data_IF_184762496652
#
_entry.id   IF_184762496652
#
_cell.length_a   1.000
_cell.length_b   1.000
_cell.length_c   1.000
_cell.angle_alpha   90.00
_cell.angle_beta   90.00
_cell.angle_gamma   90.00
#
_symmetry.space_group_name_H-M   'P 1'
#
loop_
_entity.id
_entity.type
_entity.pdbx_description
1 polymer ?
#
# COMPACT_ATOMS: atom_id res chain seq x y z
N UNK A 1 -4.19 1.73 -48.50
CA UNK A 1 -3.06 2.65 -47.83
C UNK A 1 -3.30 2.63 -46.71
N UNK A 2 -2.17 3.05 -46.07
CA UNK A 2 -1.65 3.22 -44.36
C UNK A 2 -2.44 4.70 -44.30
N UNK A 3 -3.34 4.44 -42.85
CA UNK A 3 -4.18 5.77 -42.61
C UNK A 3 -2.81 6.60 -41.61
N UNK A 4 -2.44 7.79 -42.59
CA UNK A 4 -1.41 8.69 -41.33
C UNK A 4 -2.17 8.75 -40.21
N UNK A 5 -0.92 9.43 -39.59
CA UNK A 5 -1.34 9.63 -38.15
C UNK A 5 -1.62 11.34 -38.46
N UNK A 6 -2.64 11.67 -37.77
CA UNK A 6 -3.42 13.02 -38.04
C UNK A 6 -2.67 14.01 -37.21
N UNK A 7 -1.74 15.50 -37.38
CA UNK A 7 -0.72 15.97 -36.85
C UNK A 7 -1.22 16.00 -35.16
N UNK A 8 -2.45 16.50 -35.20
CA UNK A 8 -3.26 17.19 -34.14
C UNK A 8 -3.81 16.20 -33.03
N UNK A 9 -4.43 15.11 -33.51
CA UNK A 9 -4.35 13.67 -32.58
C UNK A 9 -3.32 13.21 -31.98
N UNK A 10 -2.10 13.54 -32.84
CA UNK A 10 -0.45 13.22 -32.47
C UNK A 10 -0.12 14.29 -30.85
N UNK A 11 -0.54 15.37 -31.55
CA UNK A 11 -0.05 16.32 -30.12
C UNK A 11 -1.32 16.07 -29.13
N UNK A 12 -2.06 15.98 -29.20
CA UNK A 12 -2.75 15.78 -28.17
C UNK A 12 -2.83 14.43 -27.26
N UNK A 13 -2.74 13.54 -28.03
CA UNK A 13 -1.73 11.92 -27.46
C UNK A 13 -0.72 12.50 -26.52
N UNK A 14 0.15 12.95 -27.10
CA UNK A 14 1.07 13.41 -26.70
C UNK A 14 1.53 14.62 -25.33
N UNK A 15 0.63 15.61 -25.62
CA UNK A 15 0.09 16.08 -23.93
C UNK A 15 -0.32 15.09 -23.06
N UNK A 16 -1.40 14.14 -23.42
CA UNK A 16 -1.40 13.66 -22.33
C UNK A 16 -0.76 12.81 -21.48
N UNK A 17 0.20 11.71 -22.44
CA UNK A 17 1.38 11.42 -21.90
C UNK A 17 2.21 11.85 -21.47
N UNK A 18 2.50 13.54 -21.45
CA UNK A 18 3.44 14.16 -20.89
C UNK A 18 2.90 14.32 -19.45
N UNK A 19 1.96 13.92 -19.14
CA UNK A 19 1.13 13.64 -17.62
C UNK A 19 1.93 12.82 -16.80
N UNK A 20 2.50 11.86 -17.49
CA UNK A 20 3.14 10.60 -16.62
C UNK A 20 4.39 11.25 -16.18
N UNK A 21 4.82 12.33 -16.55
CA UNK A 21 6.19 13.00 -16.07
C UNK A 21 6.06 14.17 -14.50
N UNK A 22 4.29 14.12 -14.71
CA UNK A 22 4.58 15.20 -13.61
C UNK A 22 3.44 14.05 -12.54
N UNK A 23 2.85 13.09 -12.61
CA UNK A 23 2.30 12.07 -11.65
C UNK A 23 3.57 11.13 -11.03
N UNK A 24 3.85 11.56 -9.81
CA UNK A 24 4.59 10.78 -8.77
C UNK A 24 4.09 9.48 -8.09
N UNK A 25 4.73 8.61 -8.18
CA UNK A 25 4.63 7.51 -7.37
C UNK A 25 4.81 7.60 -6.22
N UNK A 26 4.74 6.11 -5.18
CA UNK A 26 4.76 6.39 -3.90
C UNK A 26 6.52 6.19 -3.35
N UNK A 27 7.13 5.47 -4.37
CA UNK A 27 8.90 5.33 -4.42
C UNK A 27 9.60 6.69 -4.10
N UNK A 28 10.36 6.57 -3.77
CA UNK A 28 11.33 7.88 -3.93
C UNK A 28 13.25 7.33 -4.63
N UNK A 29 13.74 8.15 -4.80
CA UNK A 29 15.15 7.85 -5.67
C UNK A 29 16.01 8.31 -4.70
N UNK A 30 17.39 7.58 -5.02
CA UNK A 30 18.67 7.80 -4.15
C UNK A 30 19.14 9.08 -3.45
N UNK A 31 18.39 10.22 -4.12
CA UNK A 31 18.26 11.43 -3.99
C UNK A 31 17.31 11.88 -3.23
N UNK A 32 16.46 11.11 -2.39
CA UNK A 32 15.07 11.36 -1.82
C UNK A 32 14.30 12.18 -2.73
N UNK A 33 14.05 12.63 -3.78
CA UNK A 33 12.79 13.12 -4.67
C UNK A 33 11.94 11.94 -5.20
N UNK A 34 10.67 12.00 -4.85
CA UNK A 34 9.41 11.07 -5.51
C UNK A 34 10.07 10.53 -6.61
N UNK A 35 10.04 9.34 -7.02
CA UNK A 35 9.94 9.13 -8.99
C UNK A 35 8.80 9.05 -9.37
N UNK A 36 8.66 9.79 -10.62
CA UNK A 36 7.45 9.74 -11.40
C UNK A 36 6.83 8.60 -12.34
N UNK A 37 5.95 8.52 -12.61
CA UNK A 37 5.00 7.31 -13.42
C UNK A 37 6.81 7.19 -15.25
N UNK A 38 6.85 8.47 -15.49
CA UNK A 38 7.68 7.95 -16.68
C UNK A 38 8.56 7.79 -16.57
N UNK A 39 9.41 7.77 -15.31
CA UNK A 39 10.90 7.40 -14.79
C UNK A 39 10.55 5.86 -14.64
N UNK A 40 9.80 5.27 -13.72
CA UNK A 40 9.44 3.95 -13.78
C UNK A 40 9.09 3.15 -14.90
N UNK A 41 8.16 3.61 -15.98
CA UNK A 41 8.13 2.92 -16.84
C UNK A 41 9.70 2.98 -18.27
N UNK A 42 10.59 4.30 -18.12
CA UNK A 42 11.74 4.04 -18.35
C UNK A 42 12.55 3.06 -18.21
N UNK A 43 12.60 2.84 -16.98
CA UNK A 43 13.46 2.02 -15.56
C UNK A 43 13.10 0.70 -16.18
N UNK A 44 11.56 0.32 -16.48
CA UNK A 44 10.90 -1.06 -16.69
C UNK A 44 11.40 -1.10 -17.74
N UNK A 45 11.27 -0.31 -19.19
CA UNK A 45 11.81 -1.08 -20.29
C UNK A 45 13.36 -1.15 -20.46
N UNK A 46 14.11 -0.47 -19.91
CA UNK A 46 15.72 -0.63 -19.55
C UNK A 46 15.36 -2.10 -18.80
N UNK A 47 14.76 -2.55 -18.07
CA UNK A 47 14.77 -3.85 -17.66
C UNK A 47 14.38 -4.44 -17.95
N UNK A 48 13.64 -4.44 -19.26
CA UNK A 48 12.94 -5.88 -20.05
C UNK A 48 14.28 -6.01 -21.02
N UNK A 49 14.44 -5.01 -21.16
CA UNK A 49 15.71 -5.05 -22.73
C UNK A 49 16.69 -5.85 -21.99
N UNK A 50 17.33 -5.60 -20.48
CA UNK A 50 18.31 -6.38 -20.64
C UNK A 50 18.54 -7.53 -20.23
N UNK A 51 17.49 -8.30 -19.36
CA UNK A 51 16.67 -9.65 -19.56
C UNK A 51 15.86 -10.24 -20.38
N UNK A 52 15.77 -9.42 -22.18
CA UNK A 52 15.73 -10.77 -22.93
C UNK A 52 16.00 -11.90 -23.72
N UNK A 53 17.68 -11.76 -23.60
CA UNK A 53 17.95 -13.23 -23.88
C UNK A 53 17.80 -14.39 -22.49
N UNK A 54 16.97 -14.12 -21.62
CA UNK A 54 16.49 -14.82 -20.76
C UNK A 54 15.17 -15.96 -20.98
N UNK A 55 14.71 -15.15 -22.16
CA UNK A 55 13.37 -15.32 -22.30
C UNK A 55 13.18 -15.94 -23.62
N UNK A 56 14.20 -16.39 -24.84
CA UNK A 56 14.42 -16.78 -25.81
C UNK A 56 12.92 -17.71 -26.68
N UNK A 57 11.92 -17.76 -25.77
CA UNK A 57 10.57 -17.98 -26.57
C UNK A 57 9.70 -16.91 -26.49
N UNK A 58 10.37 -15.65 -25.85
CA UNK A 58 8.78 -14.67 -25.76
C UNK A 58 9.18 -13.90 -26.46
N UNK A 59 8.20 -12.91 -27.29
CA UNK A 59 8.34 -11.42 -28.36
C UNK A 59 8.60 -10.57 -27.14
N UNK A 60 9.97 -10.40 -26.87
CA UNK A 60 10.22 -9.41 -26.03
C UNK A 60 10.01 -8.14 -26.45
N UNK A 61 10.11 -7.85 -27.57
CA UNK A 61 9.25 -6.64 -28.34
C UNK A 61 8.16 -6.20 -28.00
N UNK A 62 7.11 -7.30 -28.05
CA UNK A 62 6.34 -7.08 -27.31
C UNK A 62 5.99 -7.02 -26.06
N UNK A 63 7.19 -7.53 -24.54
CA UNK A 63 7.04 -7.54 -22.91
C UNK A 63 7.21 -5.62 -22.89
N UNK A 64 8.16 -5.05 -23.86
CA UNK A 64 8.84 -3.73 -23.92
C UNK A 64 7.66 -2.77 -24.38
N UNK A 65 6.83 -3.03 -25.18
CA UNK A 65 5.77 -2.74 -25.92
C UNK A 65 4.82 -2.40 -24.28
N UNK A 66 4.12 -3.25 -23.85
CA UNK A 66 3.09 -3.49 -23.03
C UNK A 66 3.77 -2.85 -22.08
N UNK A 67 5.34 -2.97 -21.19
CA UNK A 67 5.73 -2.10 -20.40
C UNK A 67 5.70 -0.40 -20.65
N UNK A 68 6.14 0.33 -21.99
CA UNK A 68 5.94 1.19 -21.91
C UNK A 68 4.51 1.78 -22.10
N UNK A 69 3.23 1.09 -21.96
CA UNK A 69 2.30 1.48 -22.09
C UNK A 69 1.27 1.31 -21.00
N UNK A 70 1.79 0.75 -20.33
CA UNK A 70 1.12 -0.13 -18.82
C UNK A 70 0.31 0.88 -17.99
N UNK A 71 1.04 1.75 -17.76
CA UNK A 71 0.87 2.85 -16.62
C UNK A 71 0.19 3.98 -17.55
N UNK A 72 -0.27 3.54 -18.72
CA UNK A 72 -0.73 5.24 -19.84
C UNK A 72 -1.96 5.86 -18.74
N UNK A 73 -3.34 4.76 -17.95
CA UNK A 73 -4.01 4.98 -17.47
C UNK A 73 -4.18 5.94 -16.23
N UNK A 74 -2.59 5.71 -15.92
CA UNK A 74 -2.38 6.80 -14.36
C UNK A 74 -1.90 8.31 -15.27
N UNK A 75 -1.79 8.45 -16.09
CA UNK A 75 -2.08 10.30 -16.60
C UNK A 75 -3.74 10.50 -16.32
N UNK A 76 -4.72 9.87 -16.58
CA UNK A 76 -5.66 10.44 -16.12
C UNK A 76 -6.17 10.38 -14.22
N UNK A 77 -5.98 9.13 -13.80
CA UNK A 77 -6.36 8.75 -12.52
C UNK A 77 -4.93 9.39 -11.28
N UNK A 78 -3.90 9.35 -12.30
CA UNK A 78 -2.65 9.69 -10.94
C UNK A 78 -2.07 8.11 -10.80
N UNK A 79 -1.22 7.56 -9.42
CA UNK A 79 -0.36 6.57 -9.27
C UNK A 79 -1.39 6.39 -7.78
N UNK A 80 -2.06 5.70 -7.91
CA UNK A 80 -2.15 4.90 -6.54
C UNK A 80 -1.30 3.73 -5.88
N UNK A 81 -0.64 3.93 -4.90
CA UNK A 81 -0.09 2.87 -4.42
C UNK A 81 -0.73 1.33 -4.39
N UNK A 82 0.14 0.52 -4.75
CA UNK A 82 -0.81 -0.74 -5.03
C UNK A 82 -0.41 -1.16 -3.32
N UNK A 83 -0.44 -1.40 -2.61
CA UNK A 83 -1.01 -1.38 -0.68
C UNK A 83 -2.58 -0.09 -0.62
N UNK A 84 -2.98 0.81 -1.36
CA UNK A 84 -3.84 1.63 -1.11
C UNK A 84 -5.00 1.33 -2.27
N UNK A 85 -4.33 0.62 -3.52
CA UNK A 85 -5.35 0.55 -4.18
C UNK A 85 -6.20 -0.33 -4.26
N UNK A 86 -7.89 -0.10 -4.30
CA UNK A 86 -9.11 -0.99 -4.41
C UNK A 86 -9.35 -1.89 -5.32
N UNK A 87 -10.52 -2.44 -5.57
CA UNK A 87 -11.11 -3.03 -6.75
C UNK A 87 -11.79 -1.90 -7.42
N UNK A 88 -12.58 -0.63 -6.87
CA UNK A 88 -13.31 0.48 -7.17
C UNK A 88 -12.09 1.44 -8.61
N UNK A 89 -10.57 1.30 -7.31
CA UNK A 89 -9.82 2.06 -8.37
C UNK A 89 -9.47 1.52 -9.50
N UNK A 90 -9.20 0.28 -9.71
CA UNK A 90 -8.78 -0.73 -10.23
C UNK A 90 -9.72 -0.21 -11.92
N UNK A 91 -10.86 -0.44 -11.69
CA UNK A 91 -12.48 -0.28 -12.35
C UNK A 91 -12.19 1.24 -13.26
N UNK A 92 -11.95 2.47 -12.32
CA UNK A 92 -11.52 3.74 -12.42
C UNK A 92 -10.59 3.80 -13.48
N UNK A 93 -9.45 3.32 -13.65
CA UNK A 93 -8.16 3.12 -14.35
C UNK A 93 -8.50 2.22 -15.43
N UNK A 94 -8.94 1.51 -16.19
CA UNK A 94 -9.77 0.60 -16.68
C UNK A 94 -10.43 1.47 -17.83
N UNK A 95 -11.61 2.43 -17.25
CA UNK A 95 -11.98 3.40 -17.66
C UNK A 95 -11.25 4.35 -18.43
N UNK A 96 -10.14 5.04 -17.77
CA UNK A 96 -9.08 5.90 -18.51
C UNK A 96 -9.02 5.25 -19.43
N UNK A 97 -8.03 4.51 -19.29
CA UNK A 97 -7.33 3.89 -20.52
C UNK A 97 -8.29 3.57 -21.84
N UNK A 98 -9.49 3.06 -21.57
CA UNK A 98 -10.78 3.19 -22.92
C UNK A 98 -10.39 4.39 -23.47
N UNK A 99 -10.92 5.75 -22.74
CA UNK A 99 -11.00 6.63 -22.93
C UNK A 99 -9.52 7.61 -23.51
N UNK A 100 -8.36 7.28 -23.24
CA UNK A 100 -6.91 7.27 -23.26
C UNK A 100 -6.77 6.31 -25.45
N UNK A 101 -7.44 5.17 -25.50
CA UNK A 101 -6.53 4.57 -26.33
C UNK A 101 -8.10 5.00 -27.40
N UNK A 102 -9.08 5.39 -27.23
CA UNK A 102 -9.74 6.06 -28.33
C UNK A 102 -9.76 7.09 -29.06
N UNK A 103 -8.84 8.33 -28.07
CA UNK A 103 -7.61 9.26 -29.52
C UNK A 103 -7.33 8.63 -30.06
N UNK A 104 -6.85 7.29 -30.01
CA UNK A 104 -6.01 7.38 -31.36
C UNK A 104 -6.69 6.68 -32.50
N UNK A 105 -6.22 6.53 -34.18
CA UNK A 105 -6.96 5.93 -35.09
C UNK A 105 -6.84 4.37 -34.53
N UNK A 106 -8.02 3.68 -35.06
CA UNK A 106 -8.27 2.02 -35.59
C UNK A 106 -7.19 1.19 -35.10
N UNK A 107 -5.65 1.70 -36.04
CA UNK A 107 -5.09 0.70 -35.86
C UNK A 107 -3.99 0.79 -35.01
N UNK A 108 -4.10 1.46 -34.51
CA UNK A 108 -2.92 2.63 -33.22
C UNK A 108 -3.85 1.93 -32.16
N UNK A 109 -5.10 2.22 -32.07
CA UNK A 109 -6.40 1.98 -30.74
C UNK A 109 -6.06 0.35 -30.69
N UNK A 110 -6.82 -0.48 -31.67
CA UNK A 110 -6.60 -1.87 -31.32
C UNK A 110 -5.29 -2.72 -31.05
N UNK A 111 -4.11 -1.94 -31.19
CA UNK A 111 -2.82 -2.75 -30.91
C UNK A 111 -2.80 -2.40 -29.27
N UNK A 112 -3.18 -1.20 -28.68
CA UNK A 112 -2.96 -1.18 -27.39
C UNK A 112 -4.12 -1.60 -26.58
N UNK A 113 -5.08 -2.00 -27.20
CA UNK A 113 -6.79 -2.42 -26.40
C UNK A 113 -6.45 -3.96 -26.56
N UNK A 114 -5.63 -4.49 -27.60
CA UNK A 114 -5.30 -6.00 -27.31
C UNK A 114 -4.17 -6.24 -26.19
N UNK A 115 -2.99 -5.29 -26.35
CA UNK A 115 -1.89 -5.24 -25.69
C UNK A 115 -2.69 -4.82 -23.55
N UNK A 116 -3.28 -4.19 -23.12
CA UNK A 116 -4.24 -3.85 -22.27
C UNK A 116 -5.44 -5.44 -22.06
N UNK A 117 -5.82 -6.10 -22.83
CA UNK A 117 -6.31 -7.00 -22.22
C UNK A 117 -5.44 -8.08 -22.18
N UNK A 118 -4.31 -8.19 -22.59
CA UNK A 118 -3.28 -9.19 -22.61
C UNK A 118 -2.63 -8.93 -20.58
N UNK A 119 -2.61 -8.20 -20.66
CA UNK A 119 -1.77 -7.89 -19.30
C UNK A 119 -2.94 -7.81 -18.45
N UNK A 120 -4.43 -7.63 -18.52
CA UNK A 120 -4.99 -7.35 -17.80
C UNK A 120 -5.48 -9.24 -16.84
N UNK A 121 -5.33 -10.21 -18.21
CA UNK A 121 -5.51 -11.58 -18.40
C UNK A 121 -4.46 -12.10 -17.53
N UNK A 122 -3.17 -11.75 -17.92
CA UNK A 122 -2.04 -12.01 -17.27
C UNK A 122 -1.68 -13.83 -17.09
N UNK A 123 -2.25 -14.25 -18.49
CA UNK A 123 -2.20 -15.68 -19.11
C UNK A 123 -0.94 -16.02 -19.71
N UNK A 124 -0.64 -14.96 -20.46
CA UNK A 124 0.48 -15.10 -21.61
C UNK A 124 2.36 -14.93 -20.72
N UNK A 125 2.93 -15.45 -21.21
CA UNK A 125 4.37 -15.75 -20.33
C UNK A 125 5.20 -13.90 -20.78
N UNK A 126 4.55 -13.47 -21.47
CA UNK A 126 5.07 -11.65 -21.67
C UNK A 126 3.92 -11.10 -20.68
N UNK A 127 2.72 -11.26 -20.67
CA UNK A 127 2.34 -10.45 -19.52
C UNK A 127 2.84 -10.67 -18.22
N UNK A 128 2.92 -12.08 -18.03
CA UNK A 128 3.31 -12.47 -16.90
C UNK A 128 5.03 -11.88 -16.02
N UNK A 129 6.16 -11.74 -17.41
CA UNK A 129 6.85 -11.72 -17.22
C UNK A 129 6.64 -9.71 -16.79
N UNK A 130 5.79 -9.24 -17.62
CA UNK A 130 6.19 -7.42 -17.07
C UNK A 130 5.24 -7.18 -16.05
N UNK A 131 4.66 -7.89 -15.24
CA UNK A 131 3.84 -8.47 -14.13
C UNK A 131 4.90 -8.87 -12.77
N UNK A 132 5.64 -9.46 -13.33
CA UNK A 132 6.97 -9.47 -12.38
C UNK A 132 8.10 -8.35 -12.68
N UNK A 133 8.41 -7.64 -13.58
CA UNK A 133 9.66 -6.99 -13.34
C UNK A 133 9.03 -5.61 -12.84
N UNK A 134 7.67 -5.30 -13.26
CA UNK A 134 7.29 -4.06 -12.56
C UNK A 134 7.12 -4.04 -10.89
N UNK A 135 6.55 -5.25 -10.98
CA UNK A 135 7.17 -5.53 -9.27
C UNK A 135 8.18 -5.21 -8.40
N UNK A 136 9.28 -5.89 -9.14
CA UNK A 136 10.65 -6.07 -8.90
C UNK A 136 11.19 -4.74 -9.22
N UNK A 137 11.04 -3.81 -10.12
CA UNK A 137 11.35 -2.59 -10.33
C UNK A 137 11.07 -1.88 -8.97
N UNK A 138 9.48 -1.65 -8.55
CA UNK A 138 9.34 -1.08 -7.41
C UNK A 138 10.47 -1.48 -6.00
N UNK A 139 10.67 -2.91 -5.73
CA UNK A 139 11.74 -3.18 -5.01
C UNK A 139 13.09 -2.97 -5.19
N UNK A 140 13.51 -2.84 -6.20
CA UNK A 140 14.78 -2.06 -6.41
C UNK A 140 14.67 -0.76 -6.00
N UNK A 141 14.00 -0.20 -6.51
CA UNK A 141 13.74 1.56 -6.12
C UNK A 141 13.78 1.78 -4.97
N UNK A 142 13.39 0.84 -3.88
CA UNK A 142 12.86 1.05 -2.55
C UNK A 142 14.72 0.92 -1.88
N UNK A 143 15.00 -0.09 -2.57
CA UNK A 143 16.52 -0.57 -2.39
C UNK A 143 17.65 0.70 -2.19
N UNK A 144 17.28 1.33 -3.05
CA UNK A 144 18.26 2.36 -3.86
C UNK A 144 18.11 4.07 -2.65
N UNK A 145 16.38 4.33 -2.55
CA UNK A 145 16.18 5.12 -2.02
C UNK A 145 16.85 5.07 -0.38
N UNK A 146 16.79 5.82 0.07
CA UNK A 146 17.16 5.93 2.10
C UNK A 146 15.89 4.54 2.08
N UNK A 147 16.40 3.86 3.13
CA UNK A 147 15.40 3.47 4.18
C UNK A 147 14.74 3.96 4.99
N UNK A 148 15.00 5.45 5.23
CA UNK A 148 13.88 6.67 6.12
C UNK A 148 12.85 6.36 5.23
N UNK A 149 12.59 6.14 4.48
CA UNK A 149 11.75 6.63 3.06
C UNK A 149 10.42 5.11 3.53
N UNK A 150 10.88 4.33 3.55
CA UNK A 150 10.16 3.23 4.37
C UNK A 150 8.99 3.12 4.99
N UNK A 151 8.02 3.34 4.66
CA UNK A 151 6.68 3.14 5.82
C UNK A 151 6.79 1.90 6.28
N UNK A 152 6.16 1.20 7.89
CA UNK A 152 6.55 0.41 7.93
C UNK A 152 6.07 -0.93 7.69
N UNK A 153 5.07 -0.55 6.31
CA UNK A 153 4.55 -1.93 5.59
C UNK A 153 5.47 -2.60 4.81
N UNK A 154 6.17 -1.64 4.35
CA UNK A 154 7.38 -1.54 3.62
C UNK A 154 8.75 -2.68 3.58
N UNK A 155 8.76 -2.86 5.12
CA UNK A 155 9.26 -3.62 5.69
C UNK A 155 9.02 -5.30 5.21
N UNK A 156 7.47 -5.20 5.36
CA UNK A 156 7.10 -6.76 5.09
C UNK A 156 6.97 -6.75 3.39
N UNK A 157 6.34 -5.51 2.36
CA UNK A 157 6.42 -6.06 1.04
C UNK A 157 7.66 -6.20 0.57
N UNK A 158 8.99 -5.65 0.70
CA UNK A 158 10.04 -5.89 0.69
C UNK A 158 10.43 -7.51 0.57
N UNK A 159 9.89 -7.85 1.42
CA UNK A 159 10.13 -9.83 1.94
C UNK A 159 9.12 -10.15 0.19
N UNK A 160 8.08 -9.83 0.65
CA UNK A 160 6.92 -10.53 -0.23
C UNK A 160 6.48 -10.24 -1.39
N UNK A 161 6.05 -9.20 -1.64
CA UNK A 161 5.78 -8.41 -2.94
C UNK A 161 6.54 -9.25 -4.31
N UNK A 162 5.59 -9.50 -4.93
CA UNK A 162 5.96 -9.45 -6.74
C UNK A 162 5.89 -11.36 -6.35
N UNK A 163 6.18 -12.00 -5.24
CA UNK A 163 6.51 -13.88 -5.09
C UNK A 163 5.45 -14.46 -6.26
N UNK A 164 4.74 -14.23 -6.02
CA UNK A 164 3.48 -14.74 -6.94
C UNK A 164 3.90 -14.60 -8.71
N UNK A 165 4.07 -13.55 -8.80
CA UNK A 165 4.31 -12.99 -10.32
C UNK A 165 5.43 -13.52 -10.32
N UNK A 166 6.81 -13.47 -10.17
CA UNK A 166 8.29 -13.88 -9.84
C UNK A 166 8.55 -15.94 -10.11
N UNK A 167 7.19 -16.72 -9.66
CA UNK A 167 7.32 -17.91 -9.70
C UNK A 167 6.42 -18.47 -11.25
N UNK A 168 6.33 -17.13 -12.10
CA UNK A 168 6.35 -18.06 -13.62
C UNK A 168 7.34 -18.46 -14.15
N UNK A 169 8.50 -18.18 -13.93
CA UNK A 169 9.68 -18.70 -14.87
C UNK A 169 10.87 -19.03 -12.98
N UNK A 170 11.85 -19.66 -13.66
CA UNK A 170 12.85 -20.20 -12.43
C UNK A 170 14.08 -18.48 -12.65
N UNK A 171 14.30 -18.05 -13.99
CA UNK A 171 15.14 -16.85 -13.55
C UNK A 171 14.36 -15.90 -12.95
N UNK A 172 13.25 -15.30 -12.71
CA UNK A 172 12.35 -14.26 -12.35
C UNK A 172 12.65 -15.02 -11.06
N UNK A 173 11.95 -16.03 -10.56
CA UNK A 173 12.27 -16.42 -8.89
C UNK A 173 13.36 -16.13 -8.60
N UNK A 174 14.92 -16.61 -9.11
CA UNK A 174 15.48 -16.20 -8.56
C UNK A 174 16.73 -14.95 -8.41
N UNK A 175 15.49 -14.10 -9.26
CA UNK A 175 16.28 -12.88 -9.44
C UNK A 175 15.32 -11.98 -8.29
N UNK A 176 14.18 -12.48 -8.21
CA UNK A 176 13.45 -12.11 -6.99
C UNK A 176 13.76 -11.81 -5.88
N UNK A 177 14.63 -13.19 -5.27
CA UNK A 177 15.47 -13.90 -4.58
C UNK A 177 16.43 -13.20 -4.28
N UNK A 178 17.43 -12.57 -5.08
CA UNK A 178 18.42 -11.99 -4.90
C UNK A 178 18.34 -10.21 -4.38
N UNK A 179 17.31 -9.73 -5.34
CA UNK A 179 16.61 -8.43 -4.56
C UNK A 179 15.80 -8.41 -3.43
N UNK A 180 15.58 -9.74 -2.31
CA UNK A 180 14.96 -9.86 -1.40
C UNK A 180 16.17 -9.88 -0.33
N UNK A 181 17.29 -10.48 -1.15
CA UNK A 181 18.58 -10.78 0.14
C UNK A 181 19.08 -9.26 0.45
N UNK A 182 19.02 -8.76 -0.81
CA UNK A 182 19.55 -6.86 -0.55
C UNK A 182 18.65 -6.15 0.33
N UNK A 183 16.96 -6.41 0.18
CA UNK A 183 16.63 -5.42 1.00
C UNK A 183 16.83 -6.23 2.14
N UNK A 184 16.95 -7.48 2.77
CA UNK A 184 17.56 -7.83 4.02
C UNK A 184 18.45 -7.54 4.47
N UNK A 185 19.52 -7.41 3.23
CA UNK A 185 21.22 -6.97 4.14
C UNK A 185 21.02 -5.41 4.89
N UNK A 186 19.90 -4.72 3.74
CA UNK A 186 19.62 -3.14 3.70
C UNK A 186 19.27 -2.82 5.36
N UNK A 187 17.97 -3.91 5.70
CA UNK A 187 16.89 -3.88 6.97
C UNK A 187 18.61 -3.98 8.40
N UNK A 188 19.26 -5.12 7.61
CA UNK A 188 19.92 -5.62 8.97
C UNK A 188 21.32 -4.31 9.02
N UNK A 189 21.66 -3.77 8.13
CA UNK A 189 22.66 -2.45 7.92
C UNK A 189 22.10 -1.37 9.17
N UNK A 190 21.02 -1.07 8.47
CA UNK A 190 20.20 0.14 9.73
C UNK A 190 19.78 -0.73 11.09
N UNK A 191 19.66 -1.14 11.49
CA UNK A 191 19.74 -2.22 12.46
C UNK A 191 20.03 -1.41 14.17
N UNK A 192 20.91 -1.08 13.76
CA UNK A 192 22.00 -0.73 14.68
C UNK A 192 21.86 0.69 15.00
N UNK A 193 21.02 1.23 14.17
CA UNK A 193 21.16 3.32 14.33
C UNK A 193 19.82 3.98 14.79
N UNK A 194 18.86 3.38 14.28
CA UNK A 194 17.30 4.31 14.27
C UNK A 194 16.71 3.92 15.15
N UNK A 195 16.44 4.79 16.36
CA UNK A 195 15.55 4.94 17.21
C UNK A 195 14.19 4.89 16.13
N UNK A 196 13.45 4.05 16.40
CA UNK A 196 11.94 3.86 15.40
C UNK A 196 11.12 5.68 15.50
N UNK A 197 10.98 6.15 14.11
CA UNK A 197 10.67 6.86 14.09
C UNK A 197 8.89 7.68 14.24
N UNK A 198 9.20 6.26 15.49
CA UNK A 198 7.55 6.68 15.58
C UNK A 198 7.41 5.02 17.14
N UNK A 199 6.81 5.29 17.76
CA UNK A 199 6.64 4.26 19.22
C UNK A 199 4.79 4.44 20.03
N UNK A 200 4.85 3.38 20.48
CA UNK A 200 3.95 3.14 21.44
C UNK A 200 3.99 3.02 22.64
N UNK A 201 2.66 3.87 23.48
CA UNK A 201 2.63 4.25 24.86
C UNK A 201 1.63 3.90 24.97
N UNK A 202 1.69 3.07 26.13
CA UNK A 202 0.16 2.62 27.00
C UNK A 202 -0.24 3.59 28.46
N UNK A 203 -1.45 3.38 28.63
CA UNK A 203 -1.77 4.76 29.72
C UNK A 203 -2.05 6.00 29.94
N UNK A 204 -3.40 6.56 30.38
CA UNK A 204 -3.73 7.39 29.85
C UNK A 204 -2.97 8.50 30.60
N UNK A 205 -2.27 8.90 30.95
CA UNK A 205 -1.09 9.94 31.33
C UNK A 205 -0.10 10.06 30.49
N UNK A 206 -0.07 9.07 29.43
CA UNK A 206 0.86 9.08 27.88
C UNK A 206 -0.15 9.55 26.76
N UNK A 207 -1.62 10.15 27.11
CA UNK A 207 -2.04 10.35 25.85
C UNK A 207 -2.61 12.08 25.76
N UNK A 208 -2.58 12.43 24.48
CA UNK A 208 -2.65 13.76 24.34
C UNK A 208 -4.07 13.81 24.11
N UNK A 209 -4.85 14.06 25.03
CA UNK A 209 -6.57 14.72 24.31
C UNK A 209 -6.89 15.00 23.55
N UNK A 210 -6.58 15.77 22.93
CA UNK A 210 -7.01 16.83 22.30
C UNK A 210 -6.69 15.91 21.09
N UNK A 211 -5.76 15.54 20.81
CA UNK A 211 -5.22 14.44 19.88
C UNK A 211 -6.09 13.71 19.57
N UNK A 212 -6.75 12.66 20.70
CA UNK A 212 -7.52 11.11 20.73
C UNK A 212 -8.67 11.56 20.37
N UNK A 213 -8.72 13.05 20.98
CA UNK A 213 -10.02 13.74 20.08
C UNK A 213 -10.54 13.99 19.41
N UNK A 214 -9.98 14.76 18.88
CA UNK A 214 -9.41 15.09 17.12
C UNK A 214 -9.66 13.51 16.51
N UNK A 215 -9.01 12.12 16.36
CA UNK A 215 -8.77 11.16 16.03
C UNK A 215 -10.51 10.76 16.03
N UNK A 216 -10.97 10.32 17.27
CA UNK A 216 -12.25 9.98 17.54
C UNK A 216 -13.11 10.57 16.43
N UNK A 217 -13.41 12.31 16.46
CA UNK A 217 -14.20 12.82 16.24
C UNK A 217 -14.28 12.41 14.90
N UNK A 218 -13.68 12.22 13.66
CA UNK A 218 -13.14 11.58 12.72
C UNK A 218 -13.66 10.18 11.87
N UNK A 219 -14.34 9.39 13.55
CA UNK A 219 -14.76 8.20 13.39
C UNK A 219 -16.75 8.11 13.16
N UNK A 220 -17.43 7.15 12.81
CA UNK A 220 -18.79 7.10 12.81
C UNK A 220 -19.36 6.92 14.03
N UNK A 221 -18.22 6.63 14.81
CA UNK A 221 -18.67 5.88 16.32
C UNK A 221 -18.68 6.44 17.10
N UNK A 222 -17.49 7.42 17.04
CA UNK A 222 -17.45 8.37 18.18
C UNK A 222 -17.19 9.84 18.02
N UNK A 223 -17.84 10.67 16.75
CA UNK A 223 -17.84 12.00 16.23
C UNK A 223 -18.46 12.63 17.63
N UNK A 224 -19.47 12.00 18.08
CA UNK A 224 -20.54 13.07 18.97
C UNK A 224 -20.32 12.99 20.43
N UNK A 225 -18.90 12.16 20.97
CA UNK A 225 -18.04 12.53 22.54
C UNK A 225 -17.90 13.39 22.63
N UNK A 226 -18.24 13.77 23.92
CA UNK A 226 -17.63 15.28 24.51
C UNK A 226 -16.04 14.56 24.71
N UNK A 227 -15.17 15.54 24.86
CA UNK A 227 -14.07 15.84 25.16
C UNK A 227 -14.19 14.93 26.99
N UNK A 228 -14.82 15.40 27.32
CA UNK A 228 -14.98 14.84 29.07
C UNK A 228 -15.18 13.26 28.78
N UNK A 229 -15.91 12.91 28.42
CA UNK A 229 -16.65 11.28 27.95
C UNK A 229 -15.42 10.38 27.56
N UNK A 230 -14.69 11.27 26.20
CA UNK A 230 -13.46 10.53 26.13
C UNK A 230 -12.32 10.21 26.82
N UNK A 231 -12.11 11.46 27.92
CA UNK A 231 -11.08 11.24 28.96
C UNK A 231 -11.66 10.20 30.07
N UNK A 232 -13.12 10.16 30.19
CA UNK A 232 -13.01 9.05 31.34
C UNK A 232 -13.35 7.79 30.46
N UNK A 233 -13.55 7.80 29.63
CA UNK A 233 -13.61 5.98 28.56
C UNK A 233 -12.19 5.89 28.97
N UNK A 234 -10.86 6.62 28.75
CA UNK A 234 -9.36 6.56 28.56
C UNK A 234 -8.92 6.06 29.87
N UNK A 235 -9.90 6.86 31.03
CA UNK A 235 -9.22 6.08 32.82
C UNK A 235 -9.97 5.06 32.90
N UNK A 236 -11.30 4.78 32.56
CA UNK A 236 -11.95 3.04 32.84
C UNK A 236 -11.28 1.92 31.44
N UNK A 237 -10.32 2.53 30.76
CA UNK A 237 -9.71 1.26 30.27
C UNK A 237 -8.36 1.17 29.86
N UNK A 238 -7.69 1.05 29.21
CA UNK A 238 -6.63 0.26 28.13
C UNK A 238 -5.88 1.13 27.41
N UNK A 239 -5.91 2.24 27.66
CA UNK A 239 -5.40 2.97 26.16
C UNK A 239 -4.12 3.09 25.60
N UNK A 240 -4.07 3.09 24.28
CA UNK A 240 -2.91 2.98 24.10
C UNK A 240 -2.87 3.97 22.51
N UNK A 241 -1.76 4.80 22.69
CA UNK A 241 -0.86 5.83 21.47
C UNK A 241 0.10 5.52 20.73
N UNK A 242 -0.53 5.67 19.39
CA UNK A 242 0.69 5.64 18.63
C UNK A 242 1.46 7.06 18.12
N UNK A 243 2.70 7.25 18.55
CA UNK A 243 2.99 8.60 17.91
C UNK A 243 4.30 8.59 17.30
N UNK A 244 4.91 9.87 16.27
CA UNK A 244 5.39 10.22 15.74
C UNK A 244 6.92 10.38 16.67
N UNK A 245 8.03 10.22 16.72
CA UNK A 245 9.52 10.96 17.51
C UNK A 245 9.52 11.62 16.41
N UNK A 246 9.10 13.29 16.72
CA UNK A 246 9.77 14.46 15.72
C UNK A 246 11.49 14.83 15.91
N UNK A 247 11.82 14.20 15.12
CA UNK A 247 13.34 13.93 15.42
C UNK A 247 13.74 15.24 15.01
N UNK A 248 13.31 16.43 13.99
CA UNK A 248 13.45 17.38 13.70
C UNK A 248 13.46 19.14 14.14
N UNK A 249 12.42 18.73 15.53
CA UNK A 249 12.30 20.28 15.64
C UNK A 249 13.05 20.16 17.38
N UNK A 250 13.46 21.38 17.33
CA UNK A 250 14.29 21.69 18.99
C UNK A 250 12.88 22.33 19.57
N UNK A 251 12.69 21.14 20.66
CA UNK A 251 11.60 21.33 21.09
C UNK A 251 9.92 20.90 21.13
N UNK A 252 10.02 20.02 19.90
CA UNK A 252 8.83 19.47 19.75
C UNK A 252 8.35 18.59 20.21
N UNK A 253 6.85 19.12 20.45
CA UNK A 253 5.94 17.42 21.14
C UNK A 253 5.76 16.46 20.40
N UNK A 254 5.90 15.31 20.55
CA UNK A 254 5.53 13.98 19.78
C UNK A 254 4.53 13.73 19.39
N UNK A 255 4.22 13.49 18.40
CA UNK A 255 2.43 13.72 17.82
C UNK A 255 1.78 12.85 18.01
N UNK A 256 0.72 12.40 18.23
CA UNK A 256 0.25 11.13 18.42
C UNK A 256 -0.65 11.01 17.29
N UNK A 257 -0.67 10.17 16.13
CA UNK A 257 -1.26 9.95 14.98
C UNK A 257 -2.00 8.69 15.39
N UNK A 258 -1.78 8.00 16.50
CA UNK A 258 -3.33 6.85 16.03
C UNK A 258 -3.30 6.43 18.00
N UNK A 259 -4.99 6.00 18.08
CA UNK A 259 -4.98 5.70 19.05
C UNK A 259 -6.21 4.23 18.86
N UNK A 260 -5.95 3.62 20.32
CA UNK A 260 -7.03 2.53 20.51
C UNK A 260 -7.25 2.35 21.64
N UNK A 261 -8.32 1.30 22.46
CA UNK A 261 -8.44 1.06 23.89
C UNK A 261 -8.62 -0.21 23.89
N UNK A 262 -8.11 -0.98 24.75
CA UNK A 262 -8.69 -2.01 25.11
C UNK A 262 -9.47 -2.48 26.92
N UNK A 263 -10.69 -2.83 26.70
CA UNK A 263 -11.16 -3.12 27.95
C UNK A 263 -10.48 -4.79 28.29
N UNK A 264 -9.92 -4.91 29.55
CA UNK A 264 -9.85 -6.33 29.73
C UNK A 264 -9.36 -6.41 31.41
N UNK A 265 -10.09 -7.56 31.56
CA UNK A 265 -9.75 -7.97 33.05
C UNK A 265 -8.01 -8.75 33.06
N UNK A 266 -7.63 -8.79 32.04
CA UNK A 266 -6.28 -9.09 31.93
C UNK A 266 -5.74 -10.97 31.81
N UNK A 267 -7.48 -11.18 32.27
CA UNK A 267 -6.89 -13.21 32.54
C UNK A 267 -7.64 -13.94 31.92
N UNK A 268 -8.80 -12.73 31.55
CA UNK A 268 -9.61 -14.04 30.33
C UNK A 268 -10.04 -13.36 29.15
N UNK A 269 -10.52 -12.35 29.31
CA UNK A 269 -11.52 -11.66 27.95
C UNK A 269 -10.61 -9.83 28.12
N UNK A 270 -10.23 -9.74 26.39
CA UNK A 270 -10.26 -7.89 25.82
C UNK A 270 -11.31 -7.87 25.00
N UNK A 271 -11.45 -6.89 25.14
CA UNK A 271 -12.34 -6.08 24.16
C UNK A 271 -11.68 -5.51 23.31
N UNK A 272 -11.25 -5.01 21.92
CA UNK A 272 -10.54 -4.17 21.51
C UNK A 272 -11.98 -2.90 21.39
N UNK A 273 -11.85 -1.95 21.41
CA UNK A 273 -12.21 -0.70 20.83
C UNK A 273 -11.37 0.68 20.42
N UNK A 274 -12.20 1.43 19.59
CA UNK A 274 -11.79 2.81 19.00
C UNK A 274 -10.50 2.64 18.38
N UNK A 275 -9.74 1.58 17.60
CA UNK A 275 -8.75 1.71 17.02
C UNK A 275 -8.66 2.29 15.44
N UNK A 276 -8.21 3.48 15.62
CA UNK A 276 -7.99 4.34 14.60
C UNK A 276 -6.71 5.29 14.36
N UNK A 277 -6.33 5.15 13.10
CA UNK A 277 -5.19 5.94 13.03
C UNK A 277 -5.76 7.19 12.01
N UNK A 278 -4.71 8.43 12.27
CA UNK A 278 -4.89 9.12 11.11
C UNK A 278 -4.97 9.28 9.71
N UNK A 279 -6.39 9.85 9.16
CA UNK A 279 -6.26 9.58 7.70
C UNK A 279 -5.16 9.85 7.13
N UNK A 280 -3.92 10.62 6.64
CA UNK A 280 -2.75 10.83 6.58
C UNK A 280 -2.12 9.56 6.91
N UNK A 281 -2.09 8.90 7.50
CA UNK A 281 -1.19 7.46 8.02
C UNK A 281 -1.71 6.22 7.87
N UNK A 282 -3.06 6.46 7.02
CA UNK A 282 -4.03 5.01 6.74
C UNK A 282 -3.46 4.29 5.34
N UNK A 283 -3.17 3.04 5.71
CA UNK A 283 -2.76 2.23 4.67
C UNK A 283 -1.07 1.86 4.69
N UNK A 284 -0.14 2.79 5.61
CA UNK A 284 1.13 2.69 5.76
C UNK A 284 1.45 1.32 6.64
N UNK A 285 0.42 0.70 7.32
CA UNK A 285 1.20 -0.40 8.18
C UNK A 285 1.00 -0.07 9.98
N UNK A 286 0.88 1.41 9.96
CA UNK A 286 0.31 1.88 11.44
C UNK A 286 -0.46 1.64 12.37
N UNK A 287 -1.76 0.68 11.92
CA UNK A 287 -2.97 0.15 12.25
C UNK A 287 -2.00 -1.27 12.44
N UNK A 288 -1.16 -2.23 11.82
CA UNK A 288 -0.82 -3.52 12.05
C UNK A 288 0.32 -3.22 13.03
N UNK A 289 1.18 -1.98 13.33
CA UNK A 289 1.84 -1.77 14.48
C UNK A 289 1.33 -1.47 15.61
N UNK A 290 -0.02 -1.04 16.09
CA UNK A 290 -0.77 -0.92 17.27
C UNK A 290 -1.52 -1.99 17.24
N UNK A 291 -1.73 -2.74 16.10
CA UNK A 291 -2.40 -4.26 16.63
C UNK A 291 -1.69 -5.68 17.03
N UNK A 292 -0.32 -5.32 16.41
CA UNK A 292 1.19 -6.44 16.57
C UNK A 292 0.99 -6.18 18.32
N UNK A 293 1.59 -4.92 18.87
CA UNK A 293 1.43 -4.71 20.24
C UNK A 293 0.07 -5.20 20.86
N UNK A 294 -0.94 -4.50 20.68
CA UNK A 294 -1.99 -5.22 21.24
C UNK A 294 -2.31 -6.77 21.83
N UNK A 295 -1.67 -7.25 20.36
CA UNK A 295 -2.03 -8.93 20.39
C UNK A 295 -0.68 -9.08 21.27
N UNK A 296 0.05 -8.72 21.04
CA UNK A 296 1.35 -9.21 21.97
C UNK A 296 0.83 -9.11 23.64
N UNK A 297 0.47 -8.29 23.96
CA UNK A 297 0.08 -8.21 25.21
C UNK A 297 -1.53 -9.07 25.70
N UNK A 298 -2.40 -9.26 24.83
CA UNK A 298 -3.40 -9.58 25.07
C UNK A 298 -4.41 -10.76 24.06
N UNK A 299 -3.43 -11.13 23.37
CA UNK A 299 -3.55 -12.37 22.23
C UNK A 299 -3.69 -13.45 22.81
N UNK A 300 -3.66 -14.25 23.78
CA UNK A 300 -3.90 -15.21 24.68
C UNK A 300 -5.34 -15.39 25.35
N UNK A 301 -5.79 -13.90 25.54
CA UNK A 301 -7.13 -14.00 25.56
C UNK A 301 -8.44 -14.45 24.92
N UNK A 302 -9.54 -14.35 24.98
CA UNK A 302 -10.64 -14.53 24.59
C UNK A 302 -10.50 -13.10 23.75
N UNK A 303 -10.89 -12.78 22.72
CA UNK A 303 -10.81 -11.27 22.16
C UNK A 303 -12.39 -10.96 21.67
N UNK A 304 -12.82 -9.67 21.65
CA UNK A 304 -14.16 -9.51 20.97
C UNK A 304 -13.50 -7.71 19.81
N UNK A 305 -14.05 -7.53 18.87
CA UNK A 305 -14.36 -6.27 18.48
C UNK A 305 -15.52 -5.99 17.62
N UNK A 306 -16.17 -5.27 17.53
CA UNK A 306 -16.66 -4.42 15.95
C UNK A 306 -16.17 -3.60 15.19
N UNK A 307 -16.28 -4.16 13.70
CA UNK A 307 -16.17 -3.23 12.72
C UNK A 307 -16.84 -3.17 11.77
N UNK A 308 -16.99 -2.04 11.06
CA UNK A 308 -18.10 -1.39 9.68
C UNK A 308 -16.79 -2.20 8.09
N UNK A 309 -15.68 -1.82 8.64
CA UNK A 309 -14.98 -2.05 7.00
C UNK A 309 -13.86 -3.08 6.96
N UNK A 310 -13.28 -3.22 8.49
CA UNK A 310 -12.21 -3.68 8.45
C UNK A 310 -12.48 -5.24 8.34
N UNK A 311 -13.08 -6.28 8.82
CA UNK A 311 -13.27 -7.34 8.88
C UNK A 311 -11.84 -8.19 8.43
N UNK A 312 -11.20 -8.12 7.17
CA UNK A 312 -10.17 -8.75 6.65
C UNK A 312 -8.84 -8.26 7.25
N UNK A 313 -8.91 -7.20 7.87
CA UNK A 313 -7.61 -6.90 8.47
C UNK A 313 -7.28 -7.27 9.90
N UNK A 314 -8.57 -7.57 10.40
CA UNK A 314 -8.84 -8.24 11.80
C UNK A 314 -8.72 -9.89 11.71
N UNK A 315 -9.50 -10.68 10.86
CA UNK A 315 -8.91 -12.11 10.50
C UNK A 315 -7.87 -12.47 10.61
N UNK A 316 -6.61 -11.60 10.01
CA UNK A 316 -5.29 -12.29 10.47
C UNK A 316 -4.75 -12.44 11.48
N UNK A 317 -5.34 -12.16 12.53
CA UNK A 317 -4.87 -11.50 13.80
C UNK A 317 -5.68 -13.02 14.56
N UNK A 318 -6.71 -13.88 13.89
CA UNK A 318 -7.53 -14.85 14.46
C UNK A 318 -8.53 -14.36 14.44
N UNK A 319 -9.05 -12.96 14.48
CA UNK A 319 -10.01 -12.89 14.57
C UNK A 319 -11.26 -13.71 13.40
N UNK A 320 -12.49 -13.94 13.97
CA UNK A 320 -13.67 -14.59 13.39
C UNK A 320 -15.27 -13.68 13.61
N UNK A 321 -15.86 -13.72 12.36
CA UNK A 321 -17.25 -12.95 12.72
C UNK A 321 -18.33 -13.91 13.51
N UNK A 322 -19.02 -13.12 14.08
CA UNK A 322 -20.15 -13.78 15.13
C UNK A 322 -21.44 -13.55 14.68
N UNK A 323 -22.21 -14.30 14.65
CA UNK A 323 -23.87 -14.25 14.72
C UNK A 323 -24.27 -14.08 12.58
N UNK A 324 -25.44 -13.64 12.51
CA UNK A 324 -26.11 -13.26 11.17
C UNK A 324 -26.49 -11.90 11.16
N UNK A 325 -25.64 -10.68 10.99
CA UNK A 325 -26.04 -9.59 11.38
C UNK A 325 -27.15 -8.90 10.41
N UNK A 326 -27.83 -9.63 9.73
CA UNK A 326 -28.32 -9.09 8.90
C UNK A 326 -29.36 -7.81 9.38
N UNK A 327 -28.92 -7.16 10.47
CA UNK A 327 -29.71 -6.21 10.70
C UNK A 327 -29.24 -4.59 11.46
N UNK A 328 -28.02 -4.87 11.30
CA UNK A 328 -27.16 -3.61 11.71
C UNK A 328 -25.93 -3.89 10.39
N UNK A 329 -25.53 -2.35 10.40
CA UNK A 329 -24.33 -2.44 9.24
C UNK A 329 -22.74 -3.16 10.15
N UNK A 330 -23.18 -3.10 11.89
CA UNK A 330 -21.76 -3.43 12.47
C UNK A 330 -21.36 -5.47 12.44
N UNK A 331 -20.24 -5.53 12.22
CA UNK A 331 -20.21 -6.57 12.27
C UNK A 331 -18.90 -7.27 13.48
N UNK A 332 -19.72 -8.07 14.43
CA UNK A 332 -18.92 -8.45 15.33
C UNK A 332 -18.38 -9.90 15.43
N UNK A 333 -16.75 -9.60 15.57
CA UNK A 333 -15.73 -10.83 16.06
C UNK A 333 -15.13 -11.50 17.28
N UNK A 334 -15.28 -12.06 17.41
CA UNK A 334 -14.94 -13.14 18.25
C UNK A 334 -13.46 -13.55 17.62
N UNK A 335 -12.04 -13.60 18.54
CA UNK A 335 -10.92 -14.09 18.58
C UNK A 335 -11.10 -15.15 19.74
N UNK A 336 -11.24 -16.64 19.42
CA UNK A 336 -11.32 -17.90 20.80
C UNK A 336 -9.95 -17.98 21.34
N UNK A 337 -9.63 -18.71 22.27
CA UNK A 337 -8.47 -18.88 23.08
C UNK A 337 -7.89 -19.85 21.92
N UNK A 338 -6.18 -19.81 22.03
CA UNK A 338 -5.51 -20.32 21.09
C UNK A 338 -5.00 -21.75 21.71
#
# INVERSE_FOLDING_TARGET
>A
MRQRMEPRTLLDFMGMAERLKCNMRHSRTAENRRESVAEHTYRLCVFAWLVKEEFPDCDMDKVMRMSLFRDLGEAVTGDIPAFVKTDSDREVEESAISNVTVMLPERERKELDALFDELEKAETMEAKIVHALDKMEALIQHNEADIATWLPLEYDLQMTYGEKECKADPYLAKLREVIRQISADKIASEGEERGQSYYIRKGVENMHLEEVAALLHRTDWAKDRTEELIRKSMENACPYGLFLSDCISEGGKDRQIGFARVLTDGVTTFYLMDLVIEEAYRGQGFGTIMMNQIMKENGHLYGMLHTQTAKAFYERYGFREIGNTKKTEEIYMEKPCG
#
